data_IF_617502253504
#
_entry.id   IF_617502253504
#
_cell.length_a   1.000
_cell.length_b   1.000
_cell.length_c   1.000
_cell.angle_alpha   90.00
_cell.angle_beta   90.00
_cell.angle_gamma   90.00
#
_symmetry.space_group_name_H-M   'P 1'
#
loop_
_entity.id
_entity.type
_entity.pdbx_description
1 polymer ?
#
# COMPACT_ATOMS: atom_id res chain seq x y z
N UNK A 1 -17.42 -8.63 -17.75
CA UNK A 1 -17.70 -8.56 -16.23
C UNK A 1 -18.05 -7.82 -15.60
N UNK A 2 -19.30 -7.32 -14.51
CA UNK A 2 -19.64 -6.19 -14.23
C UNK A 2 -19.29 -5.60 -13.36
N UNK A 3 -19.19 -4.31 -13.06
CA UNK A 3 -18.84 -3.82 -11.97
C UNK A 3 -19.71 -3.45 -11.05
N UNK A 4 -19.66 -4.29 -9.83
CA UNK A 4 -21.03 -4.18 -9.01
C UNK A 4 -20.98 -2.46 -8.75
N UNK A 5 -22.34 -2.52 -9.16
CA UNK A 5 -22.63 -0.29 -8.76
C UNK A 5 -24.06 -0.54 -7.61
N UNK A 6 -23.39 -0.05 -6.35
CA UNK A 6 -24.37 0.35 -5.06
C UNK A 6 -24.68 2.21 -5.69
N UNK A 7 -25.54 1.99 -5.34
CA UNK A 7 -26.55 3.18 -5.51
C UNK A 7 -26.59 3.96 -4.39
N UNK A 8 -26.25 4.38 -3.69
CA UNK A 8 -26.35 5.47 -2.13
C UNK A 8 -26.88 6.94 -2.43
N UNK A 9 -27.75 7.39 -2.44
CA UNK A 9 -28.07 8.65 -2.21
C UNK A 9 -27.77 9.89 -3.39
N UNK A 10 -27.98 9.20 -4.76
CA UNK A 10 -27.49 9.47 -6.08
C UNK A 10 -26.42 9.52 -6.97
N UNK A 11 -25.48 8.88 -5.53
CA UNK A 11 -23.76 8.52 -6.26
C UNK A 11 -24.02 7.09 -6.89
N UNK A 12 -23.07 6.78 -7.59
CA UNK A 12 -22.42 5.63 -8.06
C UNK A 12 -21.39 5.33 -7.17
N UNK A 13 -21.06 4.42 -6.06
CA UNK A 13 -20.14 4.04 -5.59
C UNK A 13 -19.20 3.03 -6.31
N UNK A 14 -18.18 3.25 -7.09
CA UNK A 14 -17.19 2.63 -7.60
C UNK A 14 -16.43 1.75 -6.38
N UNK A 15 -16.81 0.68 -6.10
CA UNK A 15 -16.15 -0.24 -4.86
C UNK A 15 -15.13 -0.93 -5.80
N UNK A 16 -13.58 -0.61 -5.21
CA UNK A 16 -12.46 -1.05 -5.42
C UNK A 16 -12.15 -2.54 -4.75
N UNK A 17 -11.82 -3.63 -5.63
CA UNK A 17 -11.83 -4.65 -5.97
C UNK A 17 -10.27 -4.94 -5.54
N UNK A 18 -9.70 -5.72 -3.99
CA UNK A 18 -8.61 -5.75 -3.75
C UNK A 18 -8.15 -7.45 -3.73
N UNK A 19 -6.55 -7.43 -4.91
CA UNK A 19 -6.42 -8.84 -4.60
C UNK A 19 -4.78 -8.78 -3.91
N UNK A 20 -5.02 -9.91 -2.83
CA UNK A 20 -3.52 -10.26 -1.72
C UNK A 20 -2.80 -10.95 -2.53
N UNK A 21 -1.59 -10.97 -2.83
CA UNK A 21 -0.61 -11.81 -3.13
C UNK A 21 0.22 -11.75 -2.28
N UNK A 22 -0.14 -12.82 -1.60
CA UNK A 22 0.74 -13.43 -0.38
C UNK A 22 1.80 -14.37 -0.54
N UNK A 23 3.10 -14.88 0.60
CA UNK A 23 3.67 -16.42 -0.06
C UNK A 23 4.95 -16.27 1.01
N UNK A 24 5.86 -17.02 0.97
CA UNK A 24 6.68 -17.33 2.42
C UNK A 24 7.58 -16.37 2.30
N UNK A 25 8.24 -16.20 3.84
CA UNK A 25 9.34 -14.98 4.10
C UNK A 25 10.25 -14.72 2.92
N UNK A 26 10.94 -16.19 2.35
CA UNK A 26 11.75 -15.99 1.18
C UNK A 26 11.74 -14.85 -0.13
N UNK A 27 12.55 -14.22 0.34
CA UNK A 27 13.13 -12.96 -1.24
C UNK A 27 13.41 -14.12 -2.59
N UNK A 28 12.49 -13.69 -3.31
CA UNK A 28 13.03 -14.06 -4.51
C UNK A 28 11.88 -15.01 -5.17
N UNK A 29 10.82 -15.46 -4.34
CA UNK A 29 9.85 -16.44 -4.67
C UNK A 29 9.07 -15.85 -5.82
N UNK A 30 9.53 -14.59 -6.30
CA UNK A 30 8.64 -14.27 -7.37
C UNK A 30 7.29 -12.78 -6.88
N UNK A 31 7.03 -13.33 -5.50
CA UNK A 31 5.71 -12.58 -5.33
C UNK A 31 5.87 -11.16 -6.08
N UNK A 32 6.37 -10.18 -6.36
CA UNK A 32 6.49 -8.76 -6.56
C UNK A 32 6.02 -9.13 -8.11
N UNK A 33 7.28 -9.74 -8.95
CA UNK A 33 6.66 -9.87 -10.41
C UNK A 33 5.47 -10.31 -10.70
N UNK A 34 4.98 -11.82 -9.99
CA UNK A 34 3.87 -12.19 -10.29
C UNK A 34 2.54 -10.91 -9.85
N UNK A 35 2.73 -10.08 -8.83
CA UNK A 35 2.12 -9.03 -8.70
C UNK A 35 1.74 -8.42 -9.73
N UNK A 36 2.85 -7.51 -10.03
CA UNK A 36 3.48 -6.65 -10.91
C UNK A 36 2.60 -7.36 -12.17
N UNK A 37 2.74 -7.99 -12.96
CA UNK A 37 2.64 -8.63 -14.28
C UNK A 37 1.07 -9.19 -13.64
N UNK A 38 0.37 -9.66 -12.88
CA UNK A 38 -1.08 -9.56 -12.49
C UNK A 38 -1.84 -8.50 -13.18
N UNK A 39 -1.18 -7.17 -12.16
CA UNK A 39 -1.79 -5.62 -12.23
C UNK A 39 -1.66 -5.56 -14.07
N UNK A 40 -0.73 -5.24 -14.51
CA UNK A 40 0.11 -5.37 -16.18
C UNK A 40 -1.71 -5.83 -16.87
N UNK A 41 -1.78 -7.12 -16.75
CA UNK A 41 -2.84 -8.19 -17.51
C UNK A 41 -4.22 -7.75 -16.99
N UNK A 42 -4.71 -6.98 -15.89
CA UNK A 42 -6.01 -6.44 -15.75
C UNK A 42 -5.87 -5.10 -15.89
N UNK A 43 -5.12 -4.02 -16.22
CA UNK A 43 -5.51 -2.78 -16.90
C UNK A 43 -5.29 -3.37 -18.67
N UNK A 44 -4.75 -3.74 -18.99
CA UNK A 44 -4.96 -4.44 -20.75
C UNK A 44 -6.07 -4.83 -20.78
N UNK A 45 -6.89 -5.31 -19.80
CA UNK A 45 -8.21 -5.37 -19.84
C UNK A 45 -9.61 -4.03 -19.78
N UNK A 46 -8.82 -2.99 -19.61
CA UNK A 46 -9.00 -1.71 -19.42
C UNK A 46 -9.83 -1.38 -17.88
N UNK A 47 -9.17 -2.07 -16.52
CA UNK A 47 -9.78 -2.11 -15.21
C UNK A 47 -8.45 -0.47 -14.87
N UNK A 48 -8.62 -0.48 -14.48
CA UNK A 48 -8.07 0.45 -13.24
C UNK A 48 -6.80 0.42 -12.65
N UNK A 49 -5.74 0.13 -12.16
CA UNK A 49 -5.16 -0.59 -11.32
C UNK A 49 -4.31 0.19 -10.51
N UNK A 50 -4.25 0.26 -9.04
CA UNK A 50 -3.20 0.54 -8.17
C UNK A 50 -2.67 -0.74 -7.32
N UNK A 51 -1.00 -0.53 -7.41
CA UNK A 51 -0.76 -1.41 -6.65
C UNK A 51 0.51 -0.70 -4.96
N UNK A 52 -0.04 -1.73 -4.24
CA UNK A 52 0.83 -1.29 -2.79
C UNK A 52 1.65 -3.21 -2.30
N UNK A 53 2.58 -1.96 -1.58
CA UNK A 53 3.88 -2.99 -0.87
C UNK A 53 3.45 -3.04 0.18
N UNK A 54 3.05 -4.08 1.21
CA UNK A 54 3.34 -3.98 3.02
C UNK A 54 4.61 -4.39 2.66
N UNK A 55 5.55 -4.03 3.69
CA UNK A 55 6.94 -4.48 4.07
C UNK A 55 6.67 -4.32 6.00
N UNK A 56 7.24 -5.80 6.13
CA UNK A 56 6.87 -6.16 7.35
C UNK A 56 7.88 -6.13 8.68
N UNK A 57 9.37 -4.79 8.04
CA UNK A 57 10.51 -4.42 8.65
C UNK A 57 9.63 -3.12 9.60
N UNK A 58 10.54 -3.04 10.59
CA UNK A 58 10.50 -1.57 11.55
C UNK A 58 10.89 -0.79 11.06
N UNK A 59 11.85 -0.23 10.22
CA UNK A 59 11.96 1.02 9.83
C UNK A 59 10.60 2.00 9.33
N UNK A 60 10.62 3.01 9.33
CA UNK A 60 9.40 4.28 8.76
C UNK A 60 9.57 3.81 7.38
N UNK A 61 10.90 3.86 6.80
CA UNK A 61 10.82 4.39 5.56
C UNK A 61 12.28 3.26 5.09
N UNK A 62 12.28 3.27 4.01
CA UNK A 62 14.11 2.50 3.53
C UNK A 62 15.00 3.75 3.40
N UNK A 63 14.63 4.96 3.40
CA UNK A 63 15.59 5.98 3.62
C UNK A 63 17.19 5.71 4.41
N UNK A 64 17.21 4.65 5.40
CA UNK A 64 18.10 5.18 6.51
C UNK A 64 18.78 3.67 6.50
N UNK A 65 17.87 2.61 5.52
CA UNK A 65 18.80 1.18 4.95
C UNK A 65 19.71 1.05 4.26
N UNK A 66 20.47 0.16 4.86
CA UNK A 66 22.15 -0.03 4.09
C UNK A 66 21.56 -0.56 2.32
N UNK A 67 21.94 -0.23 1.74
CA UNK A 67 21.78 -0.35 0.23
C UNK A 67 22.18 -1.85 0.02
N UNK A 68 23.39 -2.09 0.65
CA UNK A 68 23.98 -3.34 0.56
C UNK A 68 22.80 -4.60 0.83
N UNK A 69 21.83 -4.26 2.16
CA UNK A 69 21.09 -5.04 2.29
C UNK A 69 19.60 -5.41 2.12
N UNK A 70 19.26 -4.14 1.70
CA UNK A 70 18.22 -3.73 1.09
C UNK A 70 18.20 -3.37 -0.15
N UNK A 71 19.07 -2.74 -1.22
CA UNK A 71 18.88 -2.47 -2.38
C UNK A 71 19.12 -0.87 -2.55
N UNK A 72 18.60 -0.46 -3.35
CA UNK A 72 18.46 1.41 -4.05
C UNK A 72 17.23 1.62 -3.20
N UNK A 73 17.00 2.67 -2.47
CA UNK A 73 15.62 3.50 -2.31
C UNK A 73 14.87 3.78 -3.82
N UNK A 74 13.38 3.64 -4.51
CA UNK A 74 12.84 4.10 -5.09
C UNK A 74 11.89 5.55 -4.82
N UNK A 75 12.31 6.45 -5.38
CA UNK A 75 11.29 8.02 -4.65
C UNK A 75 10.58 8.07 -6.22
N UNK A 76 9.03 7.89 -5.31
CA UNK A 76 7.87 8.24 -5.85
C UNK A 76 7.51 9.45 -6.59
N UNK A 77 6.94 10.29 -7.77
CA UNK A 77 6.43 11.35 -8.04
C UNK A 77 6.23 12.86 -6.87
N UNK A 78 5.80 12.14 -5.94
CA UNK A 78 5.66 12.71 -4.78
C UNK A 78 6.54 12.96 -3.66
N UNK A 79 7.80 12.69 -4.13
CA UNK A 79 8.89 12.37 -3.33
C UNK A 79 8.75 11.54 -1.86
N UNK A 80 8.07 10.68 -2.08
CA UNK A 80 7.95 9.54 -0.91
C UNK A 80 9.15 8.53 -1.23
N UNK A 81 10.21 8.13 -0.25
CA UNK A 81 10.98 7.39 0.17
C UNK A 81 10.45 5.93 -0.13
N UNK A 82 10.83 5.07 -0.71
CA UNK A 82 9.91 3.66 -1.27
C UNK A 82 11.19 2.70 -1.55
N UNK A 83 10.54 1.29 -1.29
CA UNK A 83 11.47 0.12 -1.76
C UNK A 83 11.35 -0.27 -3.12
N UNK A 84 12.51 -0.88 -3.77
CA UNK A 84 12.90 -0.42 -5.25
C UNK A 84 11.62 -1.48 -5.77
N UNK A 85 11.20 -2.39 -5.22
CA UNK A 85 10.14 -3.26 -5.71
C UNK A 85 8.74 -1.90 -6.62
N UNK A 86 8.59 -1.20 -5.84
CA UNK A 86 7.88 -0.10 -6.33
C UNK A 86 8.46 0.38 -8.00
N UNK A 87 9.59 0.56 -7.95
CA UNK A 87 10.25 1.27 -9.62
C UNK A 87 9.87 -0.20 -10.59
N UNK A 88 9.93 -1.60 -10.07
CA UNK A 88 9.41 -2.23 -10.57
C UNK A 88 7.98 -2.53 -11.20
N UNK A 89 6.92 -1.75 -9.92
CA UNK A 89 5.65 -1.93 -10.16
C UNK A 89 5.23 -1.35 -10.79
N UNK A 90 5.67 0.12 -10.80
CA UNK A 90 5.52 1.19 -12.17
C UNK A 90 5.78 0.88 -13.40
N UNK A 91 7.12 0.41 -13.51
CA UNK A 91 7.53 -0.09 -14.70
C UNK A 91 6.45 -1.07 -15.64
N UNK A 92 6.04 -2.31 -14.74
CA UNK A 92 4.98 -3.07 -15.20
C UNK A 92 3.91 -2.82 -15.46
N UNK A 93 3.20 -2.46 -14.21
CA UNK A 93 2.29 -1.57 -14.35
C UNK A 93 2.05 -0.21 -15.63
N UNK A 94 2.64 0.23 -16.04
CA UNK A 94 2.61 2.09 -16.78
C UNK A 94 1.94 2.71 -15.74
N UNK A 95 1.83 2.65 -14.56
CA UNK A 95 1.12 3.82 -13.02
C UNK A 95 2.02 4.18 -12.55
N UNK A 96 1.88 4.99 -12.06
CA UNK A 96 2.99 6.11 -11.57
C UNK A 96 2.40 5.83 -9.99
N UNK A 97 2.72 5.72 -8.84
CA UNK A 97 2.84 5.66 -7.42
C UNK A 97 2.80 6.24 -6.44
N UNK A 98 2.75 6.49 -5.42
CA UNK A 98 2.28 7.58 -4.69
C UNK A 98 2.65 6.79 -3.51
N UNK A 99 2.65 7.97 -1.91
CA UNK A 99 2.71 7.27 -0.82
C UNK A 99 1.74 6.49 -0.09
N UNK A 100 0.87 6.34 -0.33
CA UNK A 100 -0.08 5.03 -0.25
C UNK A 100 0.36 3.67 -0.70
N UNK A 101 1.30 3.70 -1.68
CA UNK A 101 1.64 2.52 -2.40
C UNK A 101 3.15 1.94 -1.49
N UNK A 102 3.75 2.11 -0.80
CA UNK A 102 4.65 1.58 0.47
C UNK A 102 4.09 1.83 1.79
N UNK A 103 3.80 0.87 2.25
CA UNK A 103 3.35 0.77 3.92
C UNK A 103 4.32 -0.22 4.65
N UNK A 104 5.23 0.61 5.48
CA UNK A 104 6.09 -0.19 6.50
C UNK A 104 4.95 -0.70 8.11
N UNK A 105 5.56 -1.66 8.76
CA UNK A 105 5.09 -1.78 9.97
C UNK A 105 5.80 -0.87 10.93
N UNK A 106 7.33 -0.16 10.61
CA UNK A 106 7.60 0.79 11.14
C UNK A 106 6.70 2.42 11.20
N UNK A 107 6.21 2.43 10.40
CA UNK A 107 5.19 3.53 9.83
C UNK A 107 3.95 3.54 10.02
N UNK A 108 3.82 2.44 10.02
CA UNK A 108 2.17 2.08 10.73
C UNK A 108 1.98 2.65 12.39
N UNK A 109 3.06 1.84 13.06
CA UNK A 109 3.36 2.18 14.46
C UNK A 109 3.51 3.62 15.05
N UNK A 110 4.47 4.39 13.82
CA UNK A 110 5.02 5.97 13.92
C UNK A 110 3.46 6.50 14.23
N UNK A 111 2.55 6.22 12.92
CA UNK A 111 1.78 7.08 13.10
C UNK A 111 0.66 6.86 13.86
N UNK A 112 0.17 5.43 14.45
CA UNK A 112 -0.41 5.16 15.88
C UNK A 112 0.27 5.68 16.59
N UNK A 113 1.21 5.88 17.29
CA UNK A 113 2.14 6.72 18.52
C UNK A 113 1.58 8.53 18.37
N UNK A 114 1.47 8.67 16.92
CA UNK A 114 1.93 9.92 16.88
C UNK A 114 0.02 10.51 17.20
N UNK A 115 -0.85 9.55 16.73
CA UNK A 115 -2.12 10.08 16.84
C UNK A 115 -2.50 9.82 18.67
N UNK A 116 -1.90 8.55 19.52
CA UNK A 116 -1.79 8.45 20.68
C UNK A 116 -1.50 9.85 21.35
N UNK A 117 -0.19 10.36 21.47
CA UNK A 117 0.08 11.43 21.99
C UNK A 117 -0.50 13.12 21.28
N UNK A 118 -1.35 12.64 20.47
CA UNK A 118 -2.26 13.87 19.92
C UNK A 118 -3.92 13.89 20.54
N UNK A 119 -3.77 12.72 21.70
CA UNK A 119 -5.43 12.41 21.54
C UNK A 119 -6.22 11.97 20.81
N UNK A 120 -5.74 11.31 20.04
CA UNK A 120 -6.61 11.31 19.06
C UNK A 120 -7.67 10.29 19.85
N UNK A 121 -7.29 9.13 20.38
CA UNK A 121 -8.12 8.30 20.97
C UNK A 121 -8.42 8.62 22.56
N UNK A 122 -8.56 9.12 22.74
CA UNK A 122 -9.48 9.74 23.91
C UNK A 122 -8.95 9.11 25.43
N UNK A 123 -7.95 8.60 25.74
CA UNK A 123 -7.97 8.40 26.42
C UNK A 123 -7.55 6.74 26.44
N UNK A 124 -8.55 6.06 25.48
CA UNK A 124 -8.79 4.43 25.68
C UNK A 124 -7.44 3.82 25.36
N UNK A 125 -7.31 2.72 25.73
CA UNK A 125 -5.98 1.92 25.61
C UNK A 125 -5.99 1.45 24.03
N UNK A 126 -4.90 1.70 23.35
CA UNK A 126 -4.69 1.89 22.00
C UNK A 126 -3.42 0.75 22.43
N UNK A 127 -4.54 -0.81 21.12
CA UNK A 127 -3.69 -2.32 20.88
C UNK A 127 -3.86 -2.41 19.30
N UNK A 128 -3.43 -3.41 19.48
CA UNK A 128 -3.22 -3.67 17.83
C UNK A 128 -4.48 -4.12 17.46
N UNK A 129 -5.08 -4.58 17.94
CA UNK A 129 -6.60 -4.70 17.41
C UNK A 129 -7.68 -3.89 18.14
N UNK A 130 -8.50 -2.69 17.48
CA UNK A 130 -8.48 -2.43 16.24
C UNK A 130 -7.58 -1.58 15.76
N UNK A 131 -6.66 -0.77 16.83
CA UNK A 131 -5.92 0.76 16.18
C UNK A 131 -4.85 0.06 15.34
N UNK A 132 -3.89 -0.37 15.03
CA UNK A 132 -2.74 -1.26 14.32
C UNK A 132 -3.53 -1.57 13.01
N UNK A 133 -4.35 -2.37 13.13
CA UNK A 133 -4.87 -3.16 11.93
C UNK A 133 -6.20 -2.08 11.23
N UNK A 134 -6.49 -1.08 12.16
CA UNK A 134 -7.09 -0.15 10.92
C UNK A 134 -6.63 1.32 10.52
N UNK A 135 -5.03 1.43 11.32
CA UNK A 135 -4.12 1.92 10.19
C UNK A 135 -3.97 1.42 9.12
N UNK A 136 -3.43 0.27 9.25
CA UNK A 136 -3.36 -1.05 7.75
C UNK A 136 -4.50 -0.64 7.03
N UNK A 137 -5.82 -0.54 7.30
CA UNK A 137 -6.62 -0.41 6.11
C UNK A 137 -7.34 0.52 5.75
N UNK A 138 -6.63 1.45 6.79
CA UNK A 138 -6.71 2.89 6.10
C UNK A 138 -5.67 3.66 5.13
N UNK A 139 -4.79 2.78 5.51
CA UNK A 139 -3.40 2.84 4.05
C UNK A 139 -4.30 2.50 2.64
N UNK A 140 -5.03 0.95 2.35
CA UNK A 140 -5.52 0.37 1.81
C UNK A 140 -6.25 1.43 0.91
N UNK A 141 -7.10 1.45 2.04
CA UNK A 141 -8.45 2.57 1.44
C UNK A 141 -8.13 3.52 0.89
N UNK A 142 -7.08 4.36 1.38
CA UNK A 142 -6.59 5.94 0.99
C UNK A 142 -5.98 5.68 -0.74
N UNK A 143 -5.32 4.62 -0.72
CA UNK A 143 -4.71 4.18 -2.47
C UNK A 143 -6.10 4.26 -2.93
N UNK A 144 -6.92 3.05 -2.61
CA UNK A 144 -8.31 2.56 -3.97
C UNK A 144 -8.50 4.40 -4.12
N UNK A 145 -8.83 5.06 -3.20
CA UNK A 145 -9.86 6.25 -3.41
C UNK A 145 -8.30 7.27 -4.19
N UNK A 146 -7.47 7.25 -3.75
CA UNK A 146 -6.26 8.05 -4.75
C UNK A 146 -6.53 7.57 -6.68
N UNK A 147 -6.94 6.15 -6.37
CA UNK A 147 -6.96 5.82 -8.21
C UNK A 147 -7.92 5.71 -8.83
N UNK A 148 -9.13 6.86 -8.32
CA UNK A 148 -10.62 6.89 -8.72
C UNK A 148 -10.16 8.20 -9.36
#
# INVERSE_FOLDING_TARGET
>A
MGNILFYDRGRYIFMAKFIFVTGGVVSGLGKGITAASLGRLLKCRGLKVASQKLDPYVNVDPGTMSPLQHGEVFVTDDGTETDLDLGHYERFIDENLNKYSNLTTGKVYWNVLNKERQGAYLGQTVQIIPHITNEIKSYIYNLASSTE
#
